data_IF_181771211797
#
_entry.id   IF_181771211797
#
_cell.length_a   1.000
_cell.length_b   1.000
_cell.length_c   1.000
_cell.angle_alpha   90.00
_cell.angle_beta   90.00
_cell.angle_gamma   90.00
#
_symmetry.space_group_name_H-M   'P 1'
#
loop_
_entity.id
_entity.type
_entity.pdbx_description
1 polymer ?
#
# COMPACT_ATOMS: atom_id res chain seq x y z
N UNK A 1 -1.31 0.95 8.85
CA UNK A 1 -3.03 0.59 8.45
C UNK A 1 -3.66 0.67 7.32
N UNK A 2 -3.87 0.06 6.56
CA UNK A 2 -4.56 0.76 5.13
C UNK A 2 -6.12 0.02 5.19
N UNK A 3 -7.09 0.86 5.02
CA UNK A 3 -8.52 0.85 4.22
C UNK A 3 -8.99 0.70 3.25
N UNK A 4 -10.42 0.16 2.50
CA UNK A 4 -10.70 0.72 1.22
C UNK A 4 -9.84 0.33 0.43
N UNK A 5 -9.56 -1.09 0.25
CA UNK A 5 -8.57 -1.73 -0.56
C UNK A 5 -9.25 -1.74 -1.83
N UNK A 6 -8.84 -0.69 -3.00
CA UNK A 6 -9.46 -1.64 -4.33
C UNK A 6 -8.51 -1.97 -5.52
N UNK A 7 -8.37 -3.46 -5.25
CA UNK A 7 -7.29 -3.89 -6.58
C UNK A 7 -7.93 -3.79 -7.82
N UNK A 8 -7.32 -3.32 -8.82
CA UNK A 8 -7.10 -3.40 -10.09
C UNK A 8 -6.76 -4.15 -11.43
N UNK A 9 -5.55 -4.42 -11.22
CA UNK A 9 -4.72 -5.34 -11.70
C UNK A 9 -5.37 -7.12 -11.93
N UNK A 10 -5.56 -7.23 -10.32
CA UNK A 10 -6.04 -8.71 -10.17
C UNK A 10 -7.42 -8.64 -9.32
N UNK A 11 -8.33 -9.34 -8.58
CA UNK A 11 -9.31 -9.62 -8.09
C UNK A 11 -9.16 -9.25 -6.68
N UNK A 12 -7.66 -9.34 -5.78
CA UNK A 12 -7.27 -8.71 -4.38
C UNK A 12 -5.19 -8.45 -4.90
N UNK A 13 -4.90 -7.83 -3.51
CA UNK A 13 -3.42 -7.72 -3.99
C UNK A 13 -2.82 -8.73 -3.45
N UNK A 14 -1.97 -8.97 -4.42
CA UNK A 14 -1.19 -10.23 -3.97
C UNK A 14 -0.59 -10.02 -2.33
N UNK A 15 -0.81 -11.09 -1.84
CA UNK A 15 0.14 -11.33 -0.52
C UNK A 15 1.37 -11.66 -0.36
N UNK A 16 2.64 -11.41 0.42
CA UNK A 16 4.09 -12.01 0.44
C UNK A 16 4.44 -11.51 -1.13
N UNK A 17 4.16 -10.72 -1.55
CA UNK A 17 4.88 -10.42 -2.49
C UNK A 17 5.90 -8.75 -2.47
N UNK A 18 6.66 -8.19 -3.20
CA UNK A 18 7.29 -6.93 -2.79
C UNK A 18 6.14 -6.03 -3.80
N UNK A 19 5.74 -4.83 -3.19
CA UNK A 19 5.46 -3.77 -3.30
C UNK A 19 5.98 -2.55 -3.68
N UNK A 20 6.05 -2.29 -4.57
CA UNK A 20 6.58 -0.61 -4.70
C UNK A 20 5.11 0.16 -4.14
N UNK A 21 5.36 1.18 -2.94
CA UNK A 21 4.01 1.60 -2.47
C UNK A 21 4.45 3.10 -2.31
N UNK A 22 3.57 4.07 -3.29
CA UNK A 22 3.53 5.64 -3.16
C UNK A 22 2.47 6.14 -2.21
N UNK A 23 3.08 6.40 -1.11
CA UNK A 23 2.23 7.33 -0.16
C UNK A 23 1.58 8.66 -0.36
N UNK A 24 2.26 9.54 -1.24
CA UNK A 24 1.89 10.59 -2.11
C UNK A 24 2.20 10.43 -3.61
N UNK A 25 1.99 12.17 -4.00
CA UNK A 25 2.02 11.91 -5.85
C UNK A 25 3.67 11.71 -6.07
N UNK A 26 4.49 12.68 -5.32
CA UNK A 26 5.91 13.23 -5.99
C UNK A 26 6.80 11.80 -5.11
N UNK A 27 6.42 10.79 -4.53
CA UNK A 27 7.23 9.78 -3.99
C UNK A 27 7.53 8.69 -4.93
N UNK A 28 8.71 8.14 -5.00
CA UNK A 28 9.59 7.30 -5.66
C UNK A 28 9.27 5.82 -5.44
N UNK A 29 8.50 5.80 -4.52
CA UNK A 29 7.72 4.79 -3.86
C UNK A 29 9.24 3.87 -3.06
N UNK A 30 8.55 3.52 -1.71
CA UNK A 30 9.15 2.48 -1.20
C UNK A 30 8.95 1.03 -1.38
N UNK A 31 9.67 0.48 -0.66
CA UNK A 31 9.23 -1.57 -0.54
C UNK A 31 8.70 -1.97 0.49
N UNK A 32 7.64 -2.41 0.06
CA UNK A 32 6.61 -2.85 1.20
C UNK A 32 5.86 -4.24 1.14
N UNK A 33 5.41 -5.00 2.26
CA UNK A 33 4.42 -6.51 2.15
C UNK A 33 3.20 -5.35 2.48
N UNK A 34 2.22 -6.24 1.73
CA UNK A 34 0.89 -6.06 2.48
C UNK A 34 0.32 -7.94 2.86
N UNK A 35 -0.34 -7.37 4.02
CA UNK A 35 -0.99 -8.43 4.68
C UNK A 35 -2.19 -7.86 5.15
N UNK A 36 -3.23 -8.86 4.71
CA UNK A 36 -4.53 -8.38 4.67
C UNK A 36 -5.19 -8.49 6.47
N UNK A 37 -5.82 -8.03 6.76
CA UNK A 37 -6.15 -7.96 8.10
C UNK A 37 -8.11 -8.63 8.62
N UNK A 38 -8.92 -7.88 6.69
CA UNK A 38 -9.75 -8.22 6.41
C UNK A 38 -9.91 -8.43 5.22
N UNK A 39 -11.03 -8.32 4.61
CA UNK A 39 -11.02 -8.07 2.77
C UNK A 39 -10.86 -7.32 2.65
N UNK A 40 -11.15 -5.76 3.06
CA UNK A 40 -11.27 -4.06 2.58
C UNK A 40 -9.88 -4.06 3.19
N UNK A 41 -8.96 -4.51 4.53
CA UNK A 41 -8.25 -3.81 5.08
C UNK A 41 -7.10 -4.30 5.20
N UNK A 42 -6.35 -3.83 6.04
CA UNK A 42 -4.97 -4.67 6.23
C UNK A 42 -3.46 -4.03 6.48
N UNK A 43 -2.11 -4.22 6.95
CA UNK A 43 -1.18 -3.39 7.08
C UNK A 43 0.22 -3.59 5.76
N UNK A 44 0.46 -2.58 5.77
CA UNK A 44 1.45 -2.50 5.14
C UNK A 44 2.60 -2.47 5.65
N UNK A 45 3.79 -3.17 6.17
CA UNK A 45 4.74 -3.06 6.13
C UNK A 45 5.82 -3.07 5.51
N UNK A 46 6.73 -1.37 5.77
CA UNK A 46 8.02 -1.54 4.87
C UNK A 46 9.29 -1.98 5.21
N UNK A 47 10.10 -1.85 4.55
CA UNK A 47 11.60 -2.47 4.29
C UNK A 47 12.17 -1.68 4.98
N UNK A 48 12.22 -0.47 4.73
CA UNK A 48 12.72 0.94 5.31
C UNK A 48 11.86 2.30 6.35
N UNK A 49 12.27 2.48 7.02
CA UNK A 49 11.35 3.77 7.48
C UNK A 49 11.01 4.78 6.56
N UNK A 50 9.84 5.07 6.42
CA UNK A 50 9.23 5.85 5.64
C UNK A 50 9.08 7.17 6.73
N UNK A 51 9.23 8.51 5.91
CA UNK A 51 8.98 9.74 6.33
C UNK A 51 7.71 10.26 6.25
N UNK A 52 6.99 10.52 7.34
CA UNK A 52 6.05 11.09 7.01
C UNK A 52 4.45 10.77 6.53
N UNK A 53 4.40 9.12 6.51
CA UNK A 53 3.14 8.55 6.25
C UNK A 53 1.58 9.72 6.97
N UNK A 54 0.99 9.78 6.23
CA UNK A 54 -0.53 10.83 6.84
C UNK A 54 -1.48 10.16 6.41
N UNK A 55 -2.54 9.79 7.80
CA UNK A 55 -3.51 9.42 7.62
C UNK A 55 -4.74 10.45 7.13
N UNK A 56 -5.49 9.67 6.04
CA UNK A 56 -6.39 10.38 5.04
C UNK A 56 -6.00 10.74 3.38
N UNK A 57 -4.25 9.98 3.66
CA UNK A 57 -4.04 10.16 2.08
C UNK A 57 -3.72 8.50 1.65
N UNK A 58 -4.03 8.36 0.17
CA UNK A 58 -3.63 7.36 -0.30
C UNK A 58 -2.39 6.66 -0.47
N UNK A 59 -2.39 5.43 0.08
CA UNK A 59 -1.21 4.41 -0.22
C UNK A 59 -1.70 3.86 -1.66
N UNK A 60 -0.95 4.17 -2.78
CA UNK A 60 -0.73 3.45 -4.31
C UNK A 60 0.36 2.36 -4.59
N UNK A 61 -0.34 1.12 -4.88
CA UNK A 61 0.58 -0.05 -4.91
C UNK A 61 0.93 -0.33 -5.93
N UNK A 62 2.18 -0.97 -6.85
CA UNK A 62 2.75 -1.15 -8.04
C UNK A 62 3.72 -2.50 -7.54
N UNK A 63 3.79 -2.83 -8.79
CA UNK A 63 4.37 -4.34 -9.20
C UNK A 63 5.19 -4.02 -10.70
N UNK A 64 6.68 -3.48 -10.13
CA UNK A 64 7.16 -2.88 -11.31
C UNK A 64 6.33 -1.54 -11.59
N UNK A 65 6.40 -1.23 -12.88
CA UNK A 65 5.53 -0.34 -13.57
C UNK A 65 4.32 -0.58 -13.35
N UNK A 66 3.56 -1.82 -13.03
CA UNK A 66 2.17 -1.97 -12.89
C UNK A 66 1.25 -1.50 -11.93
N UNK A 67 0.55 -0.67 -11.82
CA UNK A 67 -0.89 -0.02 -10.59
C UNK A 67 -1.14 -1.66 -10.57
N UNK A 68 -0.90 -2.29 -9.38
CA UNK A 68 -2.01 -3.34 -8.89
C UNK A 68 -2.98 -2.62 -8.15
N UNK A 69 -3.14 -1.29 -7.59
CA UNK A 69 -4.60 -0.82 -6.84
C UNK A 69 -3.82 0.33 -5.92
N UNK A 70 -4.88 0.38 -4.89
CA UNK A 70 -4.52 1.49 -3.31
C UNK A 70 -5.38 1.11 -2.29
N UNK A 71 -5.46 1.72 -1.31
CA UNK A 71 -6.35 2.37 -0.21
C UNK A 71 -5.94 3.66 0.43
N UNK A 72 -6.67 3.43 1.79
CA UNK A 72 -6.50 5.07 2.19
C UNK A 72 -5.87 4.60 3.87
N UNK A 73 -4.96 5.47 3.96
CA UNK A 73 -4.07 5.18 4.72
C UNK A 73 -5.03 5.48 6.36
N UNK A 74 -5.33 5.05 7.20
CA UNK A 74 -5.81 5.25 8.40
C UNK A 74 -5.23 5.35 9.58
N UNK A 75 -4.25 4.64 10.01
CA UNK A 75 -3.32 4.61 10.50
C UNK A 75 -1.99 4.10 10.64
N UNK A 76 -1.13 4.98 11.43
CA UNK A 76 0.51 4.95 11.48
C UNK A 76 1.36 4.73 12.67
N UNK A 77 1.96 3.33 12.79
CA UNK A 77 2.11 3.06 14.08
C UNK A 77 3.52 3.43 14.17
#
# INVERSE_FOLDING_TARGET
HIDSINAMKYNKIPENTYLNVKLRYHHKGDNAKFHYTSPDSGILEFENPVISPTPGQSAVFYENNDLLGGGLITTVL
#
